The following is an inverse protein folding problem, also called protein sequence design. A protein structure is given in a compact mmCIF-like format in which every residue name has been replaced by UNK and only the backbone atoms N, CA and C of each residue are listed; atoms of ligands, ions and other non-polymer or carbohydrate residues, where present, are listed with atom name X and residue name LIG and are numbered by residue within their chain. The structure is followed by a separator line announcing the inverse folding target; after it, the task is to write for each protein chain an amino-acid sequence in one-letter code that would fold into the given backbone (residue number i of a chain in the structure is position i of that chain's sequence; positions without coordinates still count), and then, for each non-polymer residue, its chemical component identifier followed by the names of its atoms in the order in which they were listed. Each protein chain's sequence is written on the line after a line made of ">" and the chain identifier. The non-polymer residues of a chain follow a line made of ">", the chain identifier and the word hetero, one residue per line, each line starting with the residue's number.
data_IF_387991174436
#
_entry.id   IF_387991174436
#
_cell.length_a   1.000
_cell.length_b   1.000
_cell.length_c   1.000
_cell.angle_alpha   90.00
_cell.angle_beta   90.00
_cell.angle_gamma   90.00
#
_symmetry.space_group_name_H-M   'P 1'
#
loop_
_entity.id
_entity.type
_entity.pdbx_description
1 polymer ?
#
# COMPACT_ATOMS: atom_id res chain seq x y z
N UNK A 1 7.07 9.83 1.53
CA UNK A 1 6.22 10.99 1.47
C UNK A 1 6.21 12.23 1.76
N UNK A 2 7.30 12.70 2.65
CA UNK A 2 7.37 14.23 2.80
C UNK A 2 8.32 14.68 2.01
N UNK A 3 9.61 13.97 1.77
CA UNK A 3 10.35 14.30 0.60
C UNK A 3 9.76 14.59 -0.74
N UNK A 4 8.88 13.47 -0.92
CA UNK A 4 7.74 14.18 -2.17
C UNK A 4 7.38 15.31 -2.63
N UNK A 5 6.97 15.50 -1.10
CA UNK A 5 5.52 16.51 -0.42
C UNK A 5 5.98 18.07 -1.03
N UNK A 6 7.65 18.03 -0.39
CA UNK A 6 8.72 19.01 -0.84
C UNK A 6 9.67 18.71 -1.93
N UNK A 7 8.82 18.26 -2.83
CA UNK A 7 9.41 18.25 -4.76
C UNK A 7 10.84 17.79 -4.47
N UNK A 8 11.38 16.29 -3.43
CA UNK A 8 12.88 16.50 -3.59
C UNK A 8 13.26 14.94 -4.72
N UNK A 9 12.23 14.60 -5.42
CA UNK A 9 12.57 13.82 -6.23
C UNK A 9 13.43 14.64 -7.70
N UNK A 10 12.65 15.39 -7.73
CA UNK A 10 12.88 16.72 -8.83
C UNK A 10 14.60 17.33 -8.82
N UNK A 11 15.05 17.47 -7.64
CA UNK A 11 15.97 17.89 -7.38
C UNK A 11 17.53 16.92 -6.35
N UNK A 12 16.53 15.86 -5.96
CA UNK A 12 17.19 14.56 -5.31
C UNK A 12 17.58 14.72 -3.94
N UNK A 13 17.18 16.54 -3.21
CA UNK A 13 17.26 17.23 -1.80
C UNK A 13 16.58 18.10 -1.90
N UNK A 14 16.05 18.00 -0.42
CA UNK A 14 15.20 19.37 0.13
C UNK A 14 15.82 20.19 0.68
N UNK A 15 15.80 21.31 0.81
CA UNK A 15 16.30 22.87 1.61
C UNK A 15 15.72 22.94 2.95
N UNK A 16 16.51 23.64 4.08
CA UNK A 16 15.77 23.63 5.38
C UNK A 16 14.68 24.24 5.00
N UNK A 17 14.27 25.67 3.88
CA UNK A 17 13.62 26.54 3.88
C UNK A 17 12.27 25.69 3.23
N UNK A 18 12.21 24.98 1.88
CA UNK A 18 11.59 24.17 1.16
C UNK A 18 10.81 23.40 2.30
N UNK A 19 11.30 22.52 3.03
CA UNK A 19 11.18 21.85 4.03
C UNK A 19 9.96 22.54 5.19
N UNK A 20 10.43 23.82 5.51
CA UNK A 20 9.69 24.48 6.67
C UNK A 20 8.43 25.13 5.84
N UNK A 21 8.76 25.34 4.98
CA UNK A 21 7.73 25.81 4.27
C UNK A 21 6.30 24.75 3.68
N UNK A 22 6.83 23.58 3.45
CA UNK A 22 5.84 22.31 3.31
C UNK A 22 5.45 21.86 4.21
N UNK A 23 6.38 21.83 5.75
CA UNK A 23 5.57 21.36 6.59
C UNK A 23 4.35 22.27 7.57
N UNK A 24 4.88 23.71 7.19
CA UNK A 24 3.96 24.79 7.44
C UNK A 24 2.21 24.74 7.03
N UNK A 25 2.76 24.36 5.44
CA UNK A 25 1.26 24.44 4.83
C UNK A 25 1.00 23.31 5.45
N UNK A 26 1.33 21.70 5.71
CA UNK A 26 0.63 20.53 6.02
C UNK A 26 0.28 21.01 7.61
N UNK A 27 0.67 20.99 8.68
CA UNK A 27 0.55 21.31 10.09
C UNK A 27 -0.44 22.36 9.96
N UNK A 28 -0.54 23.71 9.49
CA UNK A 28 -1.69 24.04 9.42
C UNK A 28 -2.46 24.76 9.05
N UNK A 29 -2.98 23.60 7.63
CA UNK A 29 -4.00 23.15 7.22
C UNK A 29 -4.51 21.62 8.12
N UNK A 30 -4.36 21.50 8.74
CA UNK A 30 -4.63 19.92 8.58
C UNK A 30 -4.75 19.88 10.03
N UNK A 31 -6.23 19.88 10.96
CA UNK A 31 -6.57 19.65 12.36
C UNK A 31 -5.91 18.26 12.88
N UNK A 32 -5.71 16.96 12.13
CA UNK A 32 -5.33 16.30 12.63
C UNK A 32 -4.58 15.31 11.89
N UNK A 33 -4.57 14.15 12.15
CA UNK A 33 -3.37 13.02 11.42
C UNK A 33 -3.67 12.80 10.05
N UNK A 34 -5.37 12.56 10.38
CA UNK A 34 -5.72 11.97 8.69
C UNK A 34 -5.68 13.03 7.70
N UNK A 35 -5.62 14.33 8.04
CA UNK A 35 -5.99 15.71 7.08
C UNK A 35 -4.44 15.56 6.96
N UNK A 36 -3.36 15.58 7.86
CA UNK A 36 -1.79 15.54 7.40
C UNK A 36 -1.76 14.61 6.22
N UNK A 37 -1.77 13.64 6.51
CA UNK A 37 -1.91 12.56 5.61
C UNK A 37 -2.03 12.92 4.78
N UNK A 38 -3.65 13.08 4.19
CA UNK A 38 -3.94 13.52 2.86
C UNK A 38 -3.75 14.44 2.13
N UNK A 39 -3.34 15.69 3.05
CA UNK A 39 -2.47 16.73 2.78
C UNK A 39 -1.29 16.77 2.13
N UNK A 40 -0.40 15.36 2.80
CA UNK A 40 1.06 14.81 2.20
C UNK A 40 0.89 13.90 0.79
N UNK A 41 -0.13 13.07 1.07
CA UNK A 41 0.28 12.65 -0.34
C UNK A 41 -1.06 13.17 -1.77
N UNK A 42 -1.66 13.67 -1.65
CA UNK A 42 -2.41 14.09 -2.37
C UNK A 42 -2.40 15.38 -3.46
N UNK A 43 -2.61 14.91 -4.80
CA UNK A 43 -2.28 15.89 -5.69
C UNK A 43 -2.76 17.17 -5.98
N UNK A 44 -2.43 18.57 -5.92
CA UNK A 44 -3.06 19.52 -5.65
C UNK A 44 -4.53 19.52 -6.86
N UNK A 45 -5.54 19.99 -6.24
CA UNK A 45 -6.62 20.26 -6.91
C UNK A 45 -7.44 19.13 -6.44
N UNK A 46 -7.37 17.80 -6.40
CA UNK A 46 -7.87 17.22 -6.01
C UNK A 46 -8.69 16.63 -4.42
N UNK A 47 -9.61 16.04 -4.53
CA UNK A 47 -10.47 16.01 -3.28
C UNK A 47 -10.06 13.66 -3.09
N UNK A 48 -9.56 13.49 -1.90
CA UNK A 48 -8.68 12.57 -1.51
C UNK A 48 -7.45 11.86 -2.17
N UNK A 49 -7.51 10.50 -1.54
CA UNK A 49 -6.67 10.29 -2.12
C UNK A 49 -6.59 8.81 -2.99
N UNK A 50 -6.27 8.66 -4.51
CA UNK A 50 -6.32 7.92 -5.60
C UNK A 50 -5.32 7.02 -5.13
N UNK A 51 -5.56 5.26 -5.64
CA UNK A 51 -4.21 4.49 -5.40
C UNK A 51 -3.27 4.85 -5.75
N UNK A 52 -2.68 5.60 -6.65
CA UNK A 52 -1.37 6.17 -7.34
C UNK A 52 -0.84 6.78 -6.29
N UNK A 53 -1.34 7.26 -5.42
CA UNK A 53 -1.22 8.35 -4.54
C UNK A 53 -0.41 7.46 -3.84
N UNK A 54 -0.74 6.46 -3.28
CA UNK A 54 -0.40 5.67 -2.10
C UNK A 54 0.90 4.54 -2.82
N UNK A 55 1.35 4.33 -4.06
CA UNK A 55 2.58 3.81 -4.60
C UNK A 55 3.87 4.22 -3.87
N UNK A 56 4.01 5.48 -3.69
CA UNK A 56 5.22 5.87 -3.14
C UNK A 56 5.69 6.18 -1.92
N UNK A 57 4.92 5.69 -1.12
CA UNK A 57 4.42 5.33 0.30
C UNK A 57 4.76 3.70 0.49
N UNK A 58 4.13 3.31 -0.33
CA UNK A 58 5.00 1.68 -0.42
C UNK A 58 6.04 1.40 -1.00
N UNK A 59 6.01 2.08 -1.88
CA UNK A 59 7.08 1.30 -2.34
C UNK A 59 8.38 1.88 -1.50
N UNK A 60 8.40 2.97 -0.64
CA UNK A 60 9.75 3.11 0.44
C UNK A 60 9.05 2.47 1.63
N UNK A 61 8.50 1.95 2.02
CA UNK A 61 8.07 0.49 3.03
C UNK A 61 8.97 -0.51 2.26
N UNK A 62 8.89 -1.16 1.24
CA UNK A 62 9.64 -1.74 0.79
C UNK A 62 10.94 -1.33 0.92
N UNK A 63 11.19 -0.72 0.09
CA UNK A 63 12.91 -0.12 0.55
C UNK A 63 13.71 -0.17 1.43
N UNK A 64 12.88 0.52 2.89
CA UNK A 64 13.25 0.20 3.92
C UNK A 64 13.04 -0.67 4.90
N UNK A 65 11.97 -1.17 4.77
CA UNK A 65 11.69 -2.30 6.18
C UNK A 65 12.23 -3.71 6.52
N UNK A 66 13.29 -4.13 7.14
CA UNK A 66 14.26 -5.20 7.14
C UNK A 66 13.33 -6.65 7.19
N UNK A 67 12.11 -6.73 7.36
CA UNK A 67 11.21 -8.12 6.99
C UNK A 67 10.90 -7.53 5.45
N UNK A 68 10.83 -6.84 4.73
CA UNK A 68 10.93 -6.56 3.31
C UNK A 68 12.31 -6.84 2.06
N UNK A 69 13.07 -6.80 2.91
CA UNK A 69 14.45 -6.44 2.17
C UNK A 69 14.69 -7.47 1.20
N UNK A 70 14.23 -8.61 1.10
CA UNK A 70 14.36 -9.63 0.17
C UNK A 70 13.70 -9.08 -1.04
N UNK A 71 12.57 -8.24 -1.06
CA UNK A 71 11.83 -8.11 -1.94
C UNK A 71 12.52 -6.94 -3.20
N UNK A 72 13.19 -6.30 -2.79
CA UNK A 72 13.99 -6.08 -3.48
C UNK A 72 15.16 -6.18 -4.68
N UNK A 73 15.26 -7.27 -4.57
CA UNK A 73 15.91 -8.81 -5.84
C UNK A 73 15.37 -9.09 -6.53
N UNK A 74 13.59 -8.82 -6.08
CA UNK A 74 12.78 -9.86 -6.69
C UNK A 74 11.23 -8.83 -7.55
N UNK A 75 12.15 -8.20 -8.71
CA UNK A 75 11.24 -7.30 -9.46
C UNK A 75 9.59 -7.48 -9.65
N UNK A 76 9.62 -8.69 -9.73
CA UNK A 76 8.03 -8.92 -10.04
C UNK A 76 7.43 -9.24 -9.49
N UNK A 77 7.83 -9.77 -8.32
CA UNK A 77 7.04 -9.59 -6.91
C UNK A 77 6.97 -8.14 -5.97
N UNK A 78 7.95 -7.25 -5.98
CA UNK A 78 7.83 -6.23 -5.66
C UNK A 78 6.71 -5.30 -6.45
N UNK A 79 6.52 -5.47 -7.73
CA UNK A 79 5.02 -4.48 -8.00
C UNK A 79 4.37 -5.19 -7.59
N UNK A 80 4.02 -6.56 -7.96
CA UNK A 80 2.51 -7.10 -7.24
C UNK A 80 2.44 -7.06 -5.57
N UNK A 81 2.93 -6.96 -4.85
CA UNK A 81 3.22 -6.67 -3.43
C UNK A 81 2.73 -5.38 -3.14
N UNK A 82 3.02 -4.21 -3.57
CA UNK A 82 2.94 -2.60 -4.06
C UNK A 82 1.23 -2.84 -4.32
N UNK A 83 0.87 -3.47 -5.54
CA UNK A 83 -0.37 -3.66 -5.67
C UNK A 83 -1.26 -3.91 -4.90
N UNK A 84 -0.96 -5.56 -4.69
CA UNK A 84 -1.82 -6.14 -3.14
C UNK A 84 -2.16 -5.16 -2.14
N UNK A 85 -1.15 -4.62 -1.35
CA UNK A 85 -1.11 -3.65 -0.04
C UNK A 85 -2.13 -2.55 -0.57
N UNK A 86 -1.81 -1.53 -1.61
CA UNK A 86 -2.61 -0.94 -2.15
C UNK A 86 -4.26 -1.23 -2.01
N UNK A 87 -4.54 -2.35 -3.04
CA UNK A 87 -6.04 -2.97 -3.29
C UNK A 87 -6.65 -3.30 -1.55
N UNK A 88 -5.81 -3.76 -0.46
CA UNK A 88 -6.09 -4.30 0.89
C UNK A 88 -6.58 -2.78 1.68
N UNK A 89 -5.84 -1.58 1.37
CA UNK A 89 -5.92 -0.47 1.67
C UNK A 89 -7.49 0.05 1.60
N UNK A 90 -7.67 -0.17 0.14
CA UNK A 90 -8.74 0.34 -0.68
C UNK A 90 -10.22 -0.44 -0.26
N UNK A 91 -10.09 -1.63 -0.21
CA UNK A 91 -10.27 -2.19 0.54
C UNK A 91 -11.35 -2.42 1.58
N UNK A 92 -10.92 -1.99 2.92
CA UNK A 92 -10.96 -1.77 4.17
C UNK A 92 -11.15 -0.58 4.75
N UNK A 93 -10.71 0.37 3.68
CA UNK A 93 -10.62 1.90 4.06
C UNK A 93 -11.62 2.99 3.24
N UNK A 94 -11.70 2.72 1.62
CA UNK A 94 -12.84 3.22 1.01
C UNK A 94 -14.00 2.53 1.01
N UNK A 95 -14.96 2.95 2.26
CA UNK A 95 -16.32 2.18 2.27
C UNK A 95 -17.11 2.63 1.43
N UNK A 96 -16.77 3.84 0.90
CA UNK A 96 -17.28 4.22 -0.06
C UNK A 96 -17.41 3.65 -1.58
N UNK A 97 -16.44 3.17 -1.94
CA UNK A 97 -16.09 2.33 -3.40
C UNK A 97 -15.89 3.37 -3.97
N UNK A 98 -15.86 4.90 -4.12
CA UNK A 98 -15.68 5.64 -4.95
C UNK A 98 -14.32 5.91 -5.51
N UNK A 99 -13.31 4.78 -5.35
CA UNK A 99 -12.16 5.19 -5.67
C UNK A 99 -10.86 6.24 -5.05
N UNK A 100 -11.48 6.75 -4.08
CA UNK A 100 -10.96 7.75 -3.40
C UNK A 100 -11.37 8.05 -1.92
N UNK A 101 -9.86 7.86 -1.30
CA UNK A 101 -10.11 7.88 0.33
C UNK A 101 -10.21 9.18 0.54
N UNK A 102 -11.03 9.37 1.66
CA UNK A 102 -11.49 10.73 2.37
C UNK A 102 -11.06 10.43 3.34
N UNK A 103 -10.60 12.28 3.92
CA UNK A 103 -9.90 12.08 5.34
C UNK A 103 -10.86 11.53 6.14
N UNK A 104 -12.11 11.51 6.21
CA UNK A 104 -13.16 10.83 6.65
C UNK A 104 -12.89 9.32 7.38
N UNK A 105 -12.90 8.90 5.19
CA UNK A 105 -12.62 7.29 5.87
C UNK A 105 -11.70 7.10 5.94
N UNK A 106 -10.30 7.72 5.91
CA UNK A 106 -8.95 7.68 6.81
C UNK A 106 -9.33 7.55 8.15
N UNK A 107 -9.43 8.55 8.12
CA UNK A 107 -9.95 9.16 10.14
C UNK A 107 -10.86 7.80 10.85
N UNK A 108 -11.72 6.89 9.91
CA UNK A 108 -12.11 6.22 10.68
C UNK A 108 -11.73 4.26 10.79
N UNK A 109 -10.83 4.21 10.06
CA UNK A 109 -9.86 3.02 9.63
C UNK A 109 -8.86 3.08 10.77
N UNK A 110 -8.13 2.17 11.06
CA UNK A 110 -7.06 1.82 11.52
C UNK A 110 -5.75 2.20 10.77
N UNK A 111 -5.99 2.57 9.56
CA UNK A 111 -4.71 2.66 8.98
C UNK A 111 -3.42 3.02 9.35
N UNK A 112 -3.92 4.28 9.85
CA UNK A 112 -2.75 5.23 10.66
C UNK A 112 -2.37 4.77 11.56
N UNK A 113 -2.92 3.94 12.45
CA UNK A 113 -2.32 2.98 13.55
C UNK A 113 -1.50 2.05 13.07
N UNK A 114 -1.71 1.23 12.16
CA UNK A 114 -1.05 0.32 11.30
C UNK A 114 0.28 0.75 10.70
N UNK A 115 0.14 2.28 9.86
CA UNK A 115 1.32 2.54 9.51
C UNK A 115 2.36 2.97 10.41
N UNK A 116 1.85 2.89 12.06
CA UNK A 116 2.91 3.29 13.16
C UNK A 116 3.54 1.85 13.06
N UNK A 117 2.80 1.18 13.35
CA UNK A 117 2.93 -0.37 13.66
C UNK A 117 4.38 -1.06 13.06
N UNK A 118 3.63 -0.99 11.04
CA UNK A 118 5.27 -1.21 10.35
C UNK A 118 6.31 -0.62 10.26
N UNK A 119 6.63 0.44 11.71
CA UNK A 119 7.62 1.40 12.23
C UNK A 119 8.72 1.09 13.37
N UNK A 120 7.58 0.33 13.91
CA UNK A 120 8.25 -0.69 14.81
C UNK A 120 8.75 -2.32 14.87
N UNK A 121 7.58 -2.63 13.92
CA UNK A 121 7.59 -4.42 13.75
C UNK A 121 8.42 -4.91 12.76
N UNK A 122 9.88 -5.49 13.73
CA UNK A 122 10.67 -5.93 12.39
C UNK A 122 10.19 -7.75 11.44
N UNK A 123 9.11 -7.78 11.93
CA UNK A 123 8.23 -9.32 11.56
C UNK A 123 6.87 -8.28 10.69
N UNK A 124 6.99 -8.13 9.27
CA UNK A 124 6.04 -7.72 8.61
C UNK A 124 5.02 -8.59 8.65
N UNK A 125 5.20 -10.02 9.29
CA UNK A 125 3.77 -10.78 8.97
C UNK A 125 3.22 -10.85 10.46
N UNK A 126 3.71 -10.14 11.22
CA UNK A 126 2.83 -9.76 12.50
C UNK A 126 2.02 -8.50 12.40
N UNK A 127 1.84 -7.76 11.75
CA UNK A 127 1.31 -6.68 10.69
C UNK A 127 0.02 -7.04 9.78
N UNK A 128 -0.10 -8.05 10.11
CA UNK A 128 -2.30 -9.13 9.90
C UNK A 128 -2.63 -7.63 8.41
N UNK A 129 -2.45 -6.62 8.95
CA UNK A 129 -3.59 -5.75 8.22
C UNK A 129 -2.78 -4.86 7.44
N UNK A 130 -2.99 -5.22 6.40
CA UNK A 130 -2.39 -4.34 4.50
C UNK A 130 -1.33 -4.69 4.69
N UNK A 131 -0.51 -4.86 5.21
CA UNK A 131 1.15 -4.89 4.99
C UNK A 131 1.87 -6.49 4.94
N UNK A 132 0.93 -7.48 5.52
CA UNK A 132 1.57 -8.74 5.66
C UNK A 132 1.64 -9.48 4.66
N UNK A 133 3.59 -9.81 4.40
CA UNK A 133 3.71 -10.45 3.63
C UNK A 133 3.20 -12.28 3.00
N UNK A 134 2.88 -12.72 3.77
CA UNK A 134 2.40 -13.99 3.83
C UNK A 134 1.04 -13.92 3.13
N UNK A 135 0.30 -12.91 3.85
CA UNK A 135 -1.18 -12.60 2.99
C UNK A 135 -1.32 -12.20 1.48
N UNK A 136 0.03 -11.45 0.80
CA UNK A 136 0.14 -11.23 0.09
C UNK A 136 0.16 -12.21 -0.76
N UNK A 137 1.36 -13.29 -0.29
CA UNK A 137 2.02 -14.78 -0.98
C UNK A 137 0.45 -15.76 -1.41
N UNK A 138 -0.16 -15.98 -0.32
CA UNK A 138 -1.09 -16.67 -0.13
C UNK A 138 -2.31 -16.33 -1.67
N UNK A 139 -2.71 -14.74 -1.71
CA UNK A 139 -3.06 -14.25 -2.64
C UNK A 139 -2.74 -14.21 -4.19
N UNK A 140 -1.41 -14.31 -4.39
CA UNK A 140 -0.57 -14.38 -5.71
C UNK A 140 -0.80 -15.63 -5.66
N UNK A 141 -0.57 -16.65 -5.26
CA UNK A 141 -0.52 -18.12 -5.46
C UNK A 141 -1.69 -18.43 -5.68
N UNK A 142 -2.42 -18.19 -5.41
CA UNK A 142 -4.26 -18.35 -6.04
C UNK A 142 -4.41 -18.00 -7.33
N UNK A 143 -3.69 -16.96 -7.60
CA UNK A 143 -4.10 -15.95 -8.70
C UNK A 143 -3.23 -16.50 -9.68
N UNK A 144 -2.23 -16.88 -9.57
CA UNK A 144 -0.72 -18.11 -10.24
C UNK A 144 -1.58 -18.98 -10.64
N UNK A 145 -2.27 -19.80 -9.95
CA UNK A 145 -2.75 -21.28 -10.18
C UNK A 145 -4.34 -20.93 -11.19
N UNK A 146 -4.44 -19.46 -11.35
CA UNK A 146 -5.57 -19.86 -11.88
C UNK A 146 -5.15 -19.23 -13.52
N UNK A 147 -4.35 -18.04 -13.41
CA UNK A 147 -3.56 -17.55 -14.29
C UNK A 147 -2.90 -18.38 -15.55
N UNK A 148 -3.50 -19.33 -15.97
CA UNK A 148 -2.38 -20.51 -16.55
C UNK A 148 -1.07 -19.81 -18.36
N UNK A 149 -2.30 -19.14 -18.49
CA UNK A 149 -1.43 -18.45 -19.60
C UNK A 149 -0.59 -17.03 -19.29
N UNK A 150 -0.34 -16.55 -17.89
CA UNK A 150 0.60 -15.63 -17.46
C UNK A 150 0.00 -14.48 -18.23
N UNK A 151 -1.07 -14.03 -18.65
CA UNK A 151 -1.31 -12.95 -18.90
C UNK A 151 -2.09 -11.83 -18.09
N UNK A 152 -1.78 -12.17 -16.51
CA UNK A 152 -2.44 -11.26 -15.77
C UNK A 152 -3.78 -11.05 -15.47
N UNK A 153 -4.58 -11.78 -16.29
CA UNK A 153 -6.32 -11.79 -16.20
C UNK A 153 -6.85 -13.16 -15.40
N UNK A 154 -7.91 -13.20 -15.54
CA UNK A 154 -8.77 -14.61 -14.66
C UNK A 154 -9.92 -14.02 -15.35
N UNK A 155 -10.04 -14.92 -16.54
CA UNK A 155 -11.11 -15.61 -16.93
C UNK A 155 -12.52 -15.64 -16.24
N UNK A 156 -13.96 -16.00 -16.66
CA UNK A 156 -14.81 -16.72 -16.44
C UNK A 156 -14.59 -18.19 -15.79
N UNK A 157 -14.09 -18.23 -16.95
CA UNK A 157 -13.41 -19.74 -16.86
C UNK A 157 -12.38 -20.19 -15.95
N UNK A 158 -11.48 -19.71 -16.08
CA UNK A 158 -10.59 -19.57 -14.46
C UNK A 158 -10.60 -19.32 -13.37
N UNK A 159 -11.39 -18.47 -13.17
CA UNK A 159 -12.73 -18.69 -11.90
C UNK A 159 -13.24 -19.73 -11.42
N UNK A 160 -13.62 -20.17 -12.70
CA UNK A 160 -14.76 -21.34 -12.20
C UNK A 160 -13.42 -23.01 -11.73
N UNK A 161 -12.62 -22.79 -12.00
CA UNK A 161 -11.79 -23.79 -11.73
C UNK A 161 -11.23 -23.67 -9.91
N UNK A 162 -11.42 -22.40 -9.73
CA UNK A 162 -11.37 -21.85 -8.44
C UNK A 162 -12.18 -22.48 -7.39
N UNK A 163 -13.30 -23.01 -7.59
CA UNK A 163 -14.33 -23.48 -6.70
C UNK A 163 -14.29 -25.21 -6.63
N UNK A 164 -13.64 -25.82 -7.43
CA UNK A 164 -13.67 -27.22 -7.00
C UNK A 164 -12.06 -27.51 -6.70
N UNK A 165 -11.32 -26.79 -5.95
CA UNK A 165 -10.00 -26.71 -5.91
C UNK A 165 -9.11 -27.04 -3.84
N UNK A 166 -10.07 -26.45 -3.07
CA UNK A 166 -10.01 -26.03 -1.75
C UNK A 166 -8.98 -26.81 -1.01
N UNK A 167 -8.30 -27.84 -1.25
CA UNK A 167 -7.34 -28.97 -0.41
C UNK A 167 -6.18 -29.15 -1.07
N UNK A 168 -5.48 -27.91 -1.87
CA UNK A 168 -3.92 -28.03 -2.65
C UNK A 168 -3.42 -27.40 -1.87
N UNK A 169 -3.57 -26.05 -0.75
CA UNK A 169 -2.15 -24.94 0.13
C UNK A 169 -2.21 -25.91 0.75
N UNK A 170 -2.75 -25.93 1.65
CA UNK A 170 -2.54 -26.96 3.22
C UNK A 170 -1.34 -27.85 3.29
N UNK A 171 -0.75 -28.45 2.27
CA UNK A 171 0.23 -29.50 1.76
C UNK A 171 1.72 -29.00 1.86
N UNK A 172 2.01 -27.64 1.98
CA UNK A 172 3.65 -27.07 2.08
C UNK A 172 3.88 -26.14 2.73
N UNK A 173 2.73 -26.28 3.93
CA UNK A 173 3.79 -25.91 5.84
C UNK A 173 3.61 -26.90 6.30
N UNK A 174 3.98 -27.98 6.16
CA UNK A 174 4.38 -29.22 7.12
C UNK A 174 5.84 -29.68 7.06
#
# INVERSE_FOLDING_TARGET
>A
ALFLAAHGEETGFVTMETFTLTWLRVTRASEDDAARFVSLLARPGVAGLTQEDFIPLVQDIVDTHPGLAFLKDAPEFHSRYITTVIQRIFYTVNRSWSGRITVNELRRSNFLQTLALVAEEDDINQVTEYFSYEHFYVIYCKFWELDTDHDLYISASDLARHSDGGNACLAHFN
#
